data_IF_270297137611
#
_entry.id   IF_270297137611
#
_cell.length_a   1.000
_cell.length_b   1.000
_cell.length_c   1.000
_cell.angle_alpha   90.00
_cell.angle_beta   90.00
_cell.angle_gamma   90.00
#
_symmetry.space_group_name_H-M   'P 1'
#
loop_
_entity.id
_entity.type
_entity.pdbx_description
1 polymer ?
#
# COMPACT_ATOMS: atom_id res chain seq x y z
N UNK A 1 5.07 41.49 -40.28
CA UNK A 1 4.65 39.91 -41.36
C UNK A 1 3.94 39.12 -39.69
N UNK A 2 2.98 39.03 -39.55
CA UNK A 2 1.48 38.92 -38.38
C UNK A 2 0.62 38.32 -39.43
N UNK A 3 0.43 36.48 -39.37
CA UNK A 3 -0.44 35.84 -39.95
C UNK A 3 -0.98 34.98 -39.41
N UNK A 4 -2.09 34.59 -38.75
CA UNK A 4 -1.98 33.68 -38.15
C UNK A 4 -2.45 32.24 -38.61
N UNK A 5 -1.76 31.03 -38.84
CA UNK A 5 -2.16 29.79 -39.17
C UNK A 5 -2.67 29.06 -37.52
N UNK A 6 -3.60 29.04 -37.08
CA UNK A 6 -3.74 28.25 -35.81
C UNK A 6 -5.00 27.04 -36.33
N UNK A 7 -4.28 26.08 -37.35
CA UNK A 7 -4.91 24.64 -37.18
C UNK A 7 -4.55 23.95 -36.86
N UNK A 8 -5.24 23.38 -35.64
CA UNK A 8 -5.27 23.14 -34.18
C UNK A 8 -5.16 21.51 -34.72
N UNK A 9 -4.29 20.58 -34.75
CA UNK A 9 -3.75 19.53 -35.47
C UNK A 9 -5.45 18.66 -35.12
N UNK A 10 -5.72 17.47 -36.35
CA UNK A 10 -6.90 17.03 -36.35
C UNK A 10 -6.74 15.74 -34.60
N UNK A 11 -7.69 16.13 -33.97
CA UNK A 11 -7.54 15.19 -33.09
C UNK A 11 -7.40 13.79 -32.58
N UNK A 12 -8.13 12.93 -33.70
CA UNK A 12 -8.33 12.06 -34.53
C UNK A 12 -6.95 11.15 -35.01
N UNK A 13 -6.37 12.17 -35.40
CA UNK A 13 -4.77 11.81 -36.05
C UNK A 13 -3.42 11.76 -34.86
N UNK A 14 -4.02 12.87 -33.54
CA UNK A 14 -3.02 12.82 -32.83
C UNK A 14 -3.39 11.53 -32.16
N UNK A 15 -4.12 10.89 -31.69
CA UNK A 15 -4.76 9.78 -30.61
C UNK A 15 -4.07 8.67 -31.62
N UNK A 16 -4.27 8.20 -33.26
CA UNK A 16 -3.62 7.42 -33.95
C UNK A 16 -2.15 7.86 -33.87
N UNK A 17 -1.11 8.27 -33.51
CA UNK A 17 -0.27 8.63 -33.73
C UNK A 17 0.37 8.84 -32.61
N UNK A 18 -0.58 9.03 -31.08
CA UNK A 18 -0.14 8.64 -29.54
C UNK A 18 0.23 6.86 -29.30
N UNK A 19 -1.12 6.34 -29.96
CA UNK A 19 -1.30 4.74 -30.04
C UNK A 19 0.04 4.06 -30.66
N UNK A 20 0.38 4.94 -32.16
CA UNK A 20 1.61 4.42 -32.34
C UNK A 20 3.06 4.47 -31.98
N UNK A 21 2.50 5.09 -31.03
CA UNK A 21 4.38 5.49 -30.13
C UNK A 21 4.10 4.37 -28.68
N UNK A 22 2.59 3.70 -28.78
CA UNK A 22 2.89 2.48 -27.40
C UNK A 22 2.10 3.92 -26.39
N UNK A 23 1.76 4.78 -26.60
CA UNK A 23 0.75 5.72 -25.33
C UNK A 23 -0.75 5.89 -25.70
N UNK A 24 -1.25 4.93 -24.72
CA UNK A 24 -2.72 4.76 -24.28
C UNK A 24 -2.88 5.54 -23.08
N UNK A 25 -4.46 6.53 -23.39
CA UNK A 25 -4.64 7.50 -22.42
C UNK A 25 -6.14 6.59 -22.16
N UNK A 26 -6.54 5.98 -21.01
CA UNK A 26 -7.81 5.91 -20.56
C UNK A 26 -8.56 7.18 -19.34
N UNK A 27 -10.11 7.06 -19.28
CA UNK A 27 -10.38 7.76 -18.45
C UNK A 27 -10.80 6.76 -17.14
N UNK A 28 -10.56 7.02 -15.96
CA UNK A 28 -11.03 5.92 -15.24
C UNK A 28 -12.28 6.71 -14.07
N UNK A 29 -13.15 5.91 -14.18
CA UNK A 29 -14.35 6.04 -13.38
C UNK A 29 -14.09 5.75 -11.83
N UNK A 30 -13.20 6.57 -11.29
CA UNK A 30 -12.80 5.83 -9.49
C UNK A 30 -14.17 6.64 -8.59
N UNK A 31 -14.39 5.45 -8.04
CA UNK A 31 -15.32 5.48 -6.64
C UNK A 31 -14.50 7.16 -5.77
N UNK A 32 -13.87 6.32 -5.08
CA UNK A 32 -12.82 6.94 -4.09
C UNK A 32 -11.15 6.91 -4.61
N UNK A 33 -10.28 8.09 -4.35
CA UNK A 33 -8.81 7.93 -3.96
C UNK A 33 -8.49 8.19 -2.69
N UNK A 34 -7.24 7.31 -2.16
CA UNK A 34 -6.90 7.49 -0.70
C UNK A 34 -5.22 7.70 -1.29
N UNK A 35 -4.54 9.13 -1.09
CA UNK A 35 -3.45 9.28 -0.55
C UNK A 35 -2.57 9.40 0.27
N UNK A 36 -2.05 8.46 0.69
CA UNK A 36 -1.76 7.95 2.17
C UNK A 36 -0.07 8.86 2.12
N UNK A 37 0.17 9.46 3.10
CA UNK A 37 1.33 9.82 3.37
C UNK A 37 1.98 9.93 4.78
N UNK A 38 3.11 9.90 5.30
CA UNK A 38 3.75 9.51 6.83
C UNK A 38 3.06 10.22 7.68
N UNK A 39 1.96 11.33 7.25
CA UNK A 39 1.65 12.40 8.23
C UNK A 39 -0.23 12.24 8.16
N UNK A 40 -0.41 12.41 6.73
CA UNK A 40 -1.84 12.01 6.97
C UNK A 40 -2.75 11.38 5.58
N UNK A 41 -3.47 11.16 5.35
CA UNK A 41 -4.13 10.82 4.31
C UNK A 41 -4.97 12.10 3.50
N UNK A 42 -4.87 12.06 2.10
CA UNK A 42 -6.08 12.46 1.35
C UNK A 42 -6.80 11.79 0.93
N UNK A 43 -7.56 12.06 0.72
CA UNK A 43 -9.19 11.05 1.07
C UNK A 43 -10.37 12.50 -0.50
N UNK A 44 -10.18 11.44 -1.48
CA UNK A 44 -11.29 12.43 -2.96
C UNK A 44 -12.20 11.48 -3.05
N UNK A 45 -13.01 11.75 -2.76
CA UNK A 45 -14.41 11.19 -3.00
C UNK A 45 -14.97 11.27 -4.62
N UNK A 46 -15.40 10.30 -5.20
CA UNK A 46 -15.54 10.67 -6.81
C UNK A 46 -14.90 11.21 -7.70
N UNK A 47 -13.30 11.15 -7.75
CA UNK A 47 -12.61 12.07 -8.47
C UNK A 47 -12.45 11.49 -10.32
N UNK A 48 -12.26 12.68 -10.84
CA UNK A 48 -11.91 12.59 -12.08
C UNK A 48 -10.50 12.09 -12.71
N UNK A 49 -10.31 10.81 -12.65
CA UNK A 49 -8.96 10.23 -13.21
C UNK A 49 -8.71 10.21 -14.34
N UNK A 50 -7.31 10.46 -14.85
CA UNK A 50 -6.84 9.98 -16.09
C UNK A 50 -5.75 9.06 -16.21
N UNK A 51 -5.79 7.69 -16.43
CA UNK A 51 -3.91 6.81 -16.67
C UNK A 51 -3.64 7.46 -18.16
N UNK A 52 -2.39 7.28 -18.26
CA UNK A 52 -1.35 7.48 -19.52
C UNK A 52 -0.47 6.35 -19.29
N UNK A 53 -0.69 5.36 -20.01
CA UNK A 53 0.40 4.39 -20.29
C UNK A 53 1.30 4.68 -21.11
N UNK A 54 2.92 4.79 -21.04
CA UNK A 54 3.98 5.10 -21.61
C UNK A 54 4.99 4.21 -21.67
N UNK A 55 5.09 3.17 -22.63
CA UNK A 55 6.46 2.74 -22.40
C UNK A 55 6.27 1.60 -21.13
N UNK A 56 5.12 1.22 -21.03
CA UNK A 56 4.75 0.20 -19.85
C UNK A 56 4.71 1.54 -18.43
N UNK A 57 4.96 2.20 -18.46
CA UNK A 57 4.72 3.33 -17.08
C UNK A 57 3.54 4.07 -17.14
N UNK A 58 2.76 3.41 -15.72
CA UNK A 58 1.37 4.48 -15.67
C UNK A 58 1.59 5.39 -15.47
N UNK A 59 1.29 6.48 -15.38
CA UNK A 59 1.07 7.82 -14.93
C UNK A 59 -0.83 8.27 -14.84
N UNK A 60 -0.79 8.75 -13.36
CA UNK A 60 -2.19 8.73 -13.36
C UNK A 60 -2.20 10.24 -12.75
N UNK A 61 -3.31 11.29 -13.60
CA UNK A 61 -3.69 12.63 -13.09
C UNK A 61 -4.80 12.89 -12.34
N UNK A 62 -5.41 13.06 -11.14
CA UNK A 62 -6.29 13.20 -10.52
C UNK A 62 -6.79 14.36 -10.52
N UNK A 63 -7.76 14.52 -10.63
CA UNK A 63 -8.69 15.97 -10.04
C UNK A 63 -9.86 15.91 -9.34
N UNK A 64 -9.49 16.48 -8.38
CA UNK A 64 -10.78 16.67 -7.45
C UNK A 64 -10.49 17.61 -6.06
N UNK A 65 -11.18 17.42 -5.10
CA UNK A 65 -11.15 18.51 -3.78
C UNK A 65 -10.91 17.09 -3.16
N UNK A 66 -10.11 17.12 -1.94
CA UNK A 66 -10.12 16.02 -1.07
C UNK A 66 -10.01 16.46 0.16
N UNK A 67 -10.68 15.64 1.18
CA UNK A 67 -10.67 15.58 2.45
C UNK A 67 -9.32 15.30 3.19
N UNK A 68 -8.80 15.98 4.18
CA UNK A 68 -7.44 15.47 5.10
C UNK A 68 -7.92 14.73 6.26
N UNK A 69 -7.40 13.74 6.28
CA UNK A 69 -7.39 12.55 7.64
C UNK A 69 -5.90 12.51 8.51
N UNK A 70 -5.71 12.37 9.55
CA UNK A 70 -4.73 11.63 10.30
C UNK A 70 -4.35 10.59 10.09
N UNK A 71 -3.54 10.00 9.56
CA UNK A 71 -2.70 8.94 9.06
C UNK A 71 -2.58 7.98 10.24
N UNK A 72 -3.23 6.74 10.52
CA UNK A 72 -3.10 5.99 11.57
C UNK A 72 -1.73 5.04 11.45
N UNK A 73 -1.36 4.96 12.25
CA UNK A 73 0.31 4.24 12.53
C UNK A 73 0.59 3.22 11.87
N UNK A 74 -0.60 2.24 10.88
CA UNK A 74 -0.09 1.53 10.40
C UNK A 74 0.26 2.09 8.80
N UNK A 75 0.66 2.97 8.67
CA UNK A 75 1.50 3.04 7.09
C UNK A 75 3.14 2.47 7.43
N UNK A 76 2.66 1.10 6.91
CA UNK A 76 4.31 0.83 6.47
C UNK A 76 4.14 1.02 5.17
N UNK A 77 5.07 1.46 4.54
CA UNK A 77 5.80 2.16 3.06
C UNK A 77 5.66 1.10 2.33
N UNK A 78 4.74 0.86 1.05
CA UNK A 78 5.00 -0.24 -0.03
C UNK A 78 6.33 0.95 -0.68
N UNK A 79 7.63 -0.20 -0.63
CA UNK A 79 8.98 0.03 -0.68
C UNK A 79 10.01 -0.16 0.11
N UNK A 80 9.63 -0.78 1.06
CA UNK A 80 10.78 -1.56 1.68
C UNK A 80 10.94 -3.13 1.60
N UNK A 81 10.25 -3.19 0.76
CA UNK A 81 10.02 -4.89 -0.11
C UNK A 81 10.29 -5.45 -1.19
N UNK A 82 11.50 -5.07 -2.14
CA UNK A 82 12.10 -6.14 -2.88
C UNK A 82 13.58 -5.50 -3.56
N UNK A 83 14.91 -5.59 -2.69
CA UNK A 83 16.05 -5.78 -3.62
C UNK A 83 16.67 -6.77 -2.33
N UNK A 84 16.38 -7.94 -2.41
CA UNK A 84 17.17 -9.11 -2.13
C UNK A 84 17.51 -9.39 -0.77
N UNK A 85 16.48 -10.32 0.16
CA UNK A 85 17.67 -11.83 1.20
C UNK A 85 16.38 -12.37 1.56
N UNK A 86 16.88 -13.53 0.59
CA UNK A 86 16.84 -15.09 0.99
C UNK A 86 17.18 -14.97 2.82
N UNK A 87 15.53 -15.73 3.23
CA UNK A 87 15.87 -16.89 4.55
C UNK A 87 17.30 -16.91 5.49
N UNK A 88 16.65 -16.15 6.66
CA UNK A 88 18.13 -16.91 7.69
C UNK A 88 17.87 -16.11 8.94
N UNK A 89 16.89 -16.11 10.00
CA UNK A 89 16.97 -15.60 11.67
C UNK A 89 16.98 -14.76 12.09
N UNK A 90 15.84 -14.64 12.99
CA UNK A 90 16.23 -14.12 14.49
C UNK A 90 16.80 -13.17 14.89
N UNK A 91 16.32 -12.20 15.57
CA UNK A 91 16.26 -11.16 16.60
C UNK A 91 15.98 -9.94 16.67
N UNK A 92 15.02 -9.58 17.46
CA UNK A 92 14.92 -8.78 18.44
C UNK A 92 14.96 -6.95 17.84
N UNK A 93 13.98 -6.86 18.17
CA UNK A 93 14.06 -5.72 19.15
C UNK A 93 12.64 -5.17 19.78
N UNK A 94 12.78 -5.02 20.75
CA UNK A 94 11.69 -4.79 21.57
C UNK A 94 10.99 -3.26 21.14
N UNK A 95 10.03 -2.74 21.25
CA UNK A 95 9.83 -1.82 21.32
C UNK A 95 7.98 -1.42 21.20
N UNK A 96 7.35 -1.70 21.78
CA UNK A 96 5.76 -1.38 21.89
C UNK A 96 5.06 -1.24 20.73
N UNK A 97 4.90 -2.73 20.02
CA UNK A 97 3.16 -2.56 19.25
C UNK A 97 2.60 -4.27 20.04
N UNK A 98 1.43 -4.35 19.62
CA UNK A 98 0.82 -5.75 20.34
C UNK A 98 1.28 -6.67 20.12
N UNK A 99 1.26 -8.26 20.56
CA UNK A 99 1.45 -9.46 20.39
C UNK A 99 1.17 -9.78 19.13
N UNK A 100 1.93 -10.09 18.00
CA UNK A 100 1.06 -10.34 16.59
C UNK A 100 0.43 -11.53 17.04
N UNK A 101 -0.80 -11.43 15.99
CA UNK A 101 -1.93 -12.75 16.11
C UNK A 101 -1.20 -14.25 15.12
N UNK A 102 -0.16 -13.54 14.41
CA UNK A 102 0.28 -14.70 14.19
C UNK A 102 1.29 -15.76 15.11
N UNK A 103 1.85 -15.21 16.27
CA UNK A 103 3.02 -15.80 16.99
C UNK A 103 1.44 -15.99 18.33
N UNK A 104 0.40 -15.40 18.29
CA UNK A 104 -0.83 -16.22 19.17
C UNK A 104 -0.96 -17.31 18.89
N UNK A 105 -0.91 -17.64 17.49
CA UNK A 105 -1.57 -18.94 16.47
C UNK A 105 -0.72 -20.71 16.48
N UNK A 106 0.77 -19.48 16.22
CA UNK A 106 1.88 -20.38 16.70
C UNK A 106 1.97 -21.37 18.18
N UNK A 107 2.02 -20.41 18.93
CA UNK A 107 1.79 -21.06 20.32
C UNK A 107 0.44 -22.00 20.70
N UNK A 108 -0.76 -21.21 20.33
CA UNK A 108 -1.78 -22.17 20.44
C UNK A 108 -2.18 -23.86 19.59
N UNK A 109 -1.12 -23.75 18.45
CA UNK A 109 -1.29 -24.72 17.49
C UNK A 109 0.09 -25.54 17.82
N UNK A 110 0.84 -25.68 18.92
CA UNK A 110 2.11 -25.91 19.46
C UNK A 110 1.68 -26.66 20.61
N UNK A 111 0.92 -25.58 21.57
CA UNK A 111 0.22 -26.38 23.05
C UNK A 111 -0.84 -27.05 23.09
N UNK A 112 -1.79 -26.75 21.58
CA UNK A 112 -2.96 -27.04 22.00
C UNK A 112 -3.89 -25.95 23.10
N UNK A 113 -3.63 -25.16 23.31
CA UNK A 113 -3.90 -24.32 24.49
C UNK A 113 -5.17 -23.13 23.19
N UNK A 114 -5.87 -22.53 23.88
CA UNK A 114 -7.08 -21.36 22.91
C UNK A 114 -6.16 -20.33 23.09
N UNK A 115 -6.56 -19.33 21.84
CA UNK A 115 -5.84 -18.09 21.39
C UNK A 115 -5.95 -17.23 22.57
N UNK A 116 -6.74 -17.43 23.49
CA UNK A 116 -6.68 -16.40 24.91
C UNK A 116 -5.62 -16.70 25.83
N UNK A 117 -5.62 -17.83 25.84
CA UNK A 117 -4.62 -18.53 26.72
C UNK A 117 -3.33 -18.40 26.30
N UNK A 118 -2.85 -18.25 24.65
CA UNK A 118 -2.16 -18.23 24.29
C UNK A 118 -1.00 -17.28 24.08
N UNK A 119 -2.37 -16.07 24.09
CA UNK A 119 -2.21 -14.39 23.92
C UNK A 119 -1.33 -14.45 25.31
N UNK A 120 -2.08 -14.82 26.59
CA UNK A 120 -1.80 -14.60 28.12
C UNK A 120 0.02 -14.93 28.26
N UNK A 121 0.34 -16.30 27.79
CA UNK A 121 1.06 -16.18 27.84
C UNK A 121 2.78 -15.63 27.41
N UNK A 122 2.23 -15.14 25.83
CA UNK A 122 3.31 -14.32 25.30
C UNK A 122 3.27 -12.90 25.97
N UNK A 123 2.04 -12.21 26.14
CA UNK A 123 1.90 -11.13 26.99
C UNK A 123 2.99 -11.17 28.72
N UNK A 124 3.00 -12.23 29.30
CA UNK A 124 3.50 -12.92 30.58
C UNK A 124 4.98 -12.82 30.13
N UNK A 125 5.19 -13.24 28.76
CA UNK A 125 6.71 -13.82 28.25
C UNK A 125 7.09 -12.34 27.62
N UNK A 126 6.49 -11.32 27.55
CA UNK A 126 7.32 -9.93 26.62
C UNK A 126 7.41 -10.04 25.09
N UNK A 127 6.64 -11.25 24.52
CA UNK A 127 6.38 -12.07 23.60
C UNK A 127 7.51 -13.03 22.98
N UNK A 128 8.55 -12.94 24.25
CA UNK A 128 9.01 -14.63 23.94
C UNK A 128 8.13 -15.81 23.74
N UNK A 129 8.34 -16.14 22.25
CA UNK A 129 8.03 -17.51 21.77
C UNK A 129 8.08 -18.41 22.41
N UNK A 130 9.36 -18.72 22.79
CA UNK A 130 9.91 -20.35 23.15
C UNK A 130 9.56 -20.23 24.54
N UNK A 131 9.59 -19.18 25.55
CA UNK A 131 9.36 -18.96 26.93
C UNK A 131 7.46 -19.17 26.92
N UNK A 132 6.78 -18.67 26.02
CA UNK A 132 5.35 -19.12 25.79
C UNK A 132 5.16 -20.45 25.75
N UNK A 133 5.57 -20.96 24.86
CA UNK A 133 5.43 -22.41 24.49
C UNK A 133 5.74 -23.58 25.48
N UNK A 134 6.87 -23.14 25.91
CA UNK A 134 7.04 -23.71 27.26
C UNK A 134 6.15 -23.77 28.74
N UNK A 135 5.36 -22.58 28.99
CA UNK A 135 4.80 -22.16 29.33
C UNK A 135 3.38 -22.96 30.11
N UNK A 136 3.23 -23.57 28.65
CA UNK A 136 2.00 -24.20 28.19
C UNK A 136 1.83 -25.86 27.94
N UNK A 137 3.11 -26.01 27.99
CA UNK A 137 3.46 -27.60 27.68
C UNK A 137 3.08 -28.45 28.74
#
# INVERSE_FOLDING_TARGET
MFGGGGGGMNPRKLNQMMEQMGIDIEELDAEEIVIRTGEKELVFDQPDVQRMDAQGQATYTITGEPETREAGEEATPLGAGDEGTIDAGTGSESGGDGIPEEDVGIVAQRTGASEDDAREALEETDGDLAAAVSRLE
#
